data_IF_187268567171
#
_entry.id   IF_187268567171
#
_cell.length_a   1.000
_cell.length_b   1.000
_cell.length_c   1.000
_cell.angle_alpha   90.00
_cell.angle_beta   90.00
_cell.angle_gamma   90.00
#
_symmetry.space_group_name_H-M   'P 1'
#
loop_
_entity.id
_entity.type
_entity.pdbx_description
1 polymer ?
#
# COMPACT_ATOMS: atom_id res chain seq x y z
N UNK A 1 8.12 20.17 -29.78
CA UNK A 1 7.20 18.82 -29.47
C UNK A 1 5.89 20.05 -28.99
N UNK A 2 4.93 19.69 -29.18
CA UNK A 2 3.92 20.07 -28.80
C UNK A 2 3.65 19.74 -27.13
N UNK A 3 2.91 20.37 -25.65
CA UNK A 3 2.42 19.97 -24.30
C UNK A 3 2.27 18.73 -24.05
N UNK A 4 0.86 18.37 -25.17
CA UNK A 4 0.27 17.56 -24.84
C UNK A 4 1.37 16.01 -25.37
N UNK A 5 1.79 16.08 -26.77
CA UNK A 5 3.38 15.32 -26.92
C UNK A 5 3.89 15.12 -25.62
N UNK A 6 4.23 15.83 -25.10
CA UNK A 6 5.27 15.67 -23.96
C UNK A 6 4.97 14.97 -22.63
N UNK A 7 3.27 15.38 -22.16
CA UNK A 7 2.91 14.85 -21.09
C UNK A 7 2.88 13.52 -21.56
N UNK A 8 1.71 12.91 -22.66
CA UNK A 8 1.86 11.55 -23.44
C UNK A 8 3.64 10.53 -23.11
N UNK A 9 4.82 11.58 -23.53
CA UNK A 9 5.63 10.89 -23.13
C UNK A 9 6.35 10.51 -21.85
N UNK A 10 5.64 11.67 -21.01
CA UNK A 10 6.20 11.27 -19.63
C UNK A 10 5.29 10.04 -19.09
N UNK A 11 4.35 9.66 -19.21
CA UNK A 11 3.83 8.73 -18.64
C UNK A 11 3.56 7.57 -18.92
N UNK A 12 4.36 7.24 -20.65
CA UNK A 12 5.21 6.02 -20.72
C UNK A 12 6.30 6.25 -20.14
N UNK A 13 7.20 6.71 -20.03
CA UNK A 13 8.64 6.94 -19.21
C UNK A 13 8.06 6.39 -17.89
N UNK A 14 6.98 6.86 -17.09
CA UNK A 14 6.29 6.72 -15.79
C UNK A 14 6.09 4.74 -15.55
N UNK A 15 4.79 4.89 -16.21
CA UNK A 15 4.39 3.56 -16.54
C UNK A 15 5.96 2.16 -16.68
N UNK A 16 6.75 2.52 -17.81
CA UNK A 16 8.34 1.89 -18.10
C UNK A 16 8.77 1.62 -16.60
N UNK A 17 9.50 2.77 -16.25
CA UNK A 17 9.79 2.60 -15.04
C UNK A 17 9.06 2.00 -13.46
N UNK A 18 7.84 2.38 -13.60
CA UNK A 18 7.00 1.67 -12.99
C UNK A 18 7.31 -0.23 -13.03
N UNK A 19 7.50 -0.49 -13.93
CA UNK A 19 7.30 -2.15 -14.36
C UNK A 19 8.82 -2.42 -13.90
N UNK A 20 9.78 -1.58 -14.29
CA UNK A 20 10.95 -1.97 -14.57
C UNK A 20 11.67 -2.39 -12.79
N UNK A 21 11.04 -0.94 -11.95
CA UNK A 21 11.32 -1.12 -10.44
C UNK A 21 10.44 -1.88 -9.83
N UNK A 22 9.52 -2.90 -10.20
CA UNK A 22 8.53 -3.46 -9.52
C UNK A 22 9.49 -4.74 -9.72
N UNK A 23 9.91 -5.29 -10.87
CA UNK A 23 10.80 -5.90 -10.84
C UNK A 23 12.20 -6.36 -10.44
N UNK A 24 12.42 -5.25 -10.41
CA UNK A 24 14.68 -5.16 -10.28
C UNK A 24 14.49 -4.08 -8.97
N UNK A 25 13.64 -3.75 -8.01
CA UNK A 25 14.09 -2.69 -7.49
C UNK A 25 14.80 -1.37 -7.78
N UNK A 26 14.92 -0.48 -7.30
CA UNK A 26 15.65 0.67 -7.28
C UNK A 26 16.83 0.60 -7.76
N UNK A 27 17.97 -0.07 -6.95
CA UNK A 27 19.43 -0.77 -7.29
C UNK A 27 19.57 -1.47 -8.46
N UNK A 28 18.92 -2.68 -9.00
CA UNK A 28 19.02 -3.87 -10.45
C UNK A 28 18.58 -3.19 -11.35
N UNK A 29 17.83 -1.66 -11.51
CA UNK A 29 17.12 -1.05 -12.53
C UNK A 29 18.25 0.15 -13.04
N UNK A 30 18.29 -0.02 -14.04
CA UNK A 30 18.84 0.60 -15.52
C UNK A 30 18.06 2.00 -15.88
N UNK A 31 18.58 2.91 -16.29
CA UNK A 31 17.92 3.88 -16.91
C UNK A 31 18.10 3.32 -18.33
N UNK A 32 18.63 2.73 -19.12
CA UNK A 32 18.65 2.31 -20.35
C UNK A 32 17.45 1.65 -20.90
N UNK A 33 17.29 0.56 -19.67
CA UNK A 33 16.03 -0.59 -19.60
C UNK A 33 14.53 -0.10 -19.85
N UNK A 34 14.79 1.39 -19.15
CA UNK A 34 13.46 2.05 -18.74
C UNK A 34 13.19 2.82 -20.26
N UNK A 35 14.54 3.73 -20.64
CA UNK A 35 14.21 4.49 -21.87
C UNK A 35 13.76 2.67 -23.00
N UNK A 36 14.63 2.00 -23.38
CA UNK A 36 14.16 0.82 -24.33
C UNK A 36 12.38 0.24 -24.40
N UNK A 37 12.14 0.18 -23.02
CA UNK A 37 10.86 -0.28 -22.48
C UNK A 37 9.66 0.96 -22.87
N UNK A 38 9.93 2.59 -22.54
CA UNK A 38 9.35 3.54 -23.01
C UNK A 38 9.33 3.65 -24.35
N UNK A 39 10.20 3.29 -25.01
CA UNK A 39 10.59 2.94 -26.59
C UNK A 39 10.85 4.41 -27.00
N UNK A 40 12.04 5.15 -26.12
CA UNK A 40 12.66 6.49 -26.42
C UNK A 40 14.27 6.21 -26.08
N UNK A 41 15.26 7.05 -26.73
CA UNK A 41 16.56 7.34 -26.04
C UNK A 41 16.31 7.82 -25.00
N UNK A 42 17.83 7.42 -24.47
CA UNK A 42 17.97 7.25 -22.99
C UNK A 42 18.49 9.18 -22.70
N UNK A 43 19.03 10.03 -24.10
CA UNK A 43 18.82 11.54 -23.82
C UNK A 43 17.28 12.28 -23.65
N UNK A 44 16.06 11.77 -23.90
CA UNK A 44 15.19 11.70 -23.76
C UNK A 44 14.59 11.84 -22.54
N UNK A 45 14.88 10.55 -21.83
CA UNK A 45 14.48 10.19 -20.47
C UNK A 45 15.36 10.66 -19.48
N UNK A 46 16.47 11.22 -19.51
CA UNK A 46 17.69 12.70 -19.19
C UNK A 46 16.98 13.61 -19.01
N UNK A 47 16.27 13.86 -19.82
CA UNK A 47 15.69 15.23 -20.02
C UNK A 47 14.39 15.29 -19.03
N UNK A 48 13.53 14.28 -19.03
CA UNK A 48 12.30 14.41 -18.25
C UNK A 48 12.62 14.08 -16.65
N UNK A 49 13.91 13.14 -16.49
CA UNK A 49 14.07 12.78 -14.82
C UNK A 49 15.93 12.66 -15.23
N UNK A 50 16.49 13.69 -14.61
CA UNK A 50 17.54 14.01 -14.32
C UNK A 50 18.90 12.90 -13.82
N UNK A 51 18.13 12.02 -13.04
CA UNK A 51 18.45 10.84 -12.41
C UNK A 51 17.32 10.02 -11.79
N UNK A 52 18.16 8.78 -11.88
CA UNK A 52 17.63 7.45 -11.66
C UNK A 52 16.72 7.38 -10.46
N UNK A 53 17.32 8.45 -8.85
CA UNK A 53 16.46 8.77 -8.31
C UNK A 53 15.08 9.54 -8.00
N UNK A 54 14.85 10.44 -9.31
CA UNK A 54 14.38 11.57 -9.41
C UNK A 54 12.92 10.82 -9.71
N UNK A 55 13.41 9.81 -10.62
CA UNK A 55 12.52 9.38 -11.38
C UNK A 55 11.45 7.94 -10.57
N UNK A 56 12.50 7.05 -9.56
CA UNK A 56 12.64 6.61 -8.72
C UNK A 56 11.36 7.33 -7.57
N UNK A 57 11.51 8.11 -7.42
CA UNK A 57 10.97 9.19 -6.44
C UNK A 57 9.49 9.37 -7.03
N UNK A 58 9.23 9.86 -8.23
CA UNK A 58 7.82 9.90 -8.88
C UNK A 58 7.11 8.58 -8.83
N UNK A 59 7.69 7.78 -9.35
CA UNK A 59 7.06 6.30 -9.60
C UNK A 59 6.43 5.73 -8.40
N UNK A 60 7.52 5.74 -7.00
CA UNK A 60 7.27 5.65 -5.51
C UNK A 60 6.18 6.74 -5.21
N UNK A 61 5.96 7.88 -5.19
CA UNK A 61 4.98 8.75 -4.98
C UNK A 61 4.01 8.39 -5.70
N UNK A 62 3.54 7.94 -6.88
CA UNK A 62 2.56 7.62 -7.41
C UNK A 62 2.10 6.45 -6.76
N UNK A 63 2.73 5.37 -6.66
CA UNK A 63 2.74 4.05 -6.02
C UNK A 63 2.04 4.12 -4.59
N UNK A 64 2.70 4.97 -3.61
CA UNK A 64 2.05 5.30 -2.77
C UNK A 64 0.59 5.96 -2.13
N UNK A 65 0.69 7.56 -3.00
CA UNK A 65 -0.85 8.12 -3.35
C UNK A 65 -1.62 7.19 -3.56
N UNK A 66 -1.68 5.73 -4.09
CA UNK A 66 -2.18 4.96 -4.47
C UNK A 66 -2.93 4.46 -3.05
N UNK A 67 -2.19 3.90 -2.84
CA UNK A 67 -2.16 3.24 -1.15
C UNK A 67 -2.40 3.65 -0.22
N UNK A 68 -2.38 5.33 0.57
CA UNK A 68 -2.06 5.74 1.84
C UNK A 68 -3.76 6.29 1.79
N UNK A 69 -4.16 6.46 0.38
CA UNK A 69 -5.93 6.92 0.88
C UNK A 69 -6.46 5.73 1.37
N UNK A 70 -6.43 4.42 1.03
CA UNK A 70 -6.98 3.54 1.74
C UNK A 70 -6.84 3.09 3.18
N UNK A 71 -5.79 3.95 3.36
CA UNK A 71 -5.76 3.28 5.32
C UNK A 71 -6.11 4.93 5.38
N UNK A 72 -6.00 5.96 5.06
CA UNK A 72 -6.41 7.57 5.46
C UNK A 72 -8.05 7.34 5.70
N UNK A 73 -8.46 7.44 4.45
CA UNK A 73 -10.11 7.02 4.69
C UNK A 73 -11.03 6.70 5.23
N UNK A 74 -10.46 5.24 5.93
CA UNK A 74 -10.89 4.37 6.88
C UNK A 74 -10.75 5.02 8.33
N UNK A 75 -9.47 4.88 8.31
CA UNK A 75 -9.12 5.23 9.91
C UNK A 75 -9.68 6.82 10.22
N UNK A 76 -10.07 7.53 9.26
CA UNK A 76 -10.51 8.72 9.20
C UNK A 76 -11.89 8.76 9.15
N UNK A 77 -12.46 7.95 8.92
CA UNK A 77 -14.35 8.18 8.68
C UNK A 77 -14.93 8.05 10.09
N UNK A 78 -16.67 8.40 9.97
CA UNK A 78 -17.30 9.18 11.47
C UNK A 78 -17.65 7.44 11.78
N UNK A 79 -17.56 6.23 10.90
CA UNK A 79 -17.80 4.98 11.42
C UNK A 79 -17.41 4.71 12.68
N UNK A 80 -18.12 3.91 13.70
CA UNK A 80 -18.16 3.36 14.94
C UNK A 80 -16.72 2.33 14.73
N UNK A 81 -16.07 1.83 15.56
CA UNK A 81 -15.01 1.34 15.70
C UNK A 81 -15.06 -0.10 15.11
N UNK A 82 -16.16 -0.49 15.03
CA UNK A 82 -16.46 -2.29 14.32
C UNK A 82 -16.62 -1.97 12.93
N UNK A 83 -17.85 -1.37 12.38
CA UNK A 83 -17.51 -0.88 10.89
C UNK A 83 -16.98 -0.40 10.29
N UNK A 84 -15.99 0.12 11.45
CA UNK A 84 -14.14 1.08 10.92
C UNK A 84 -13.13 -0.37 10.50
N UNK A 85 -13.47 -1.02 11.77
CA UNK A 85 -12.28 -2.36 10.96
C UNK A 85 -12.86 -3.18 9.99
N UNK A 86 -14.12 -3.21 9.66
CA UNK A 86 -14.79 -4.13 8.79
C UNK A 86 -14.29 -3.25 7.40
N UNK A 87 -14.60 -2.25 7.27
CA UNK A 87 -14.60 -0.99 6.51
C UNK A 87 -12.82 -1.40 5.77
N UNK A 88 -12.09 -1.42 6.72
CA UNK A 88 -11.13 -1.13 6.23
C UNK A 88 -10.44 -2.19 5.82
N UNK A 89 -10.96 -3.16 6.28
CA UNK A 89 -10.36 -4.85 5.71
C UNK A 89 -10.75 -5.03 4.59
N UNK A 90 -12.26 -4.69 3.88
CA UNK A 90 -12.86 -5.25 2.86
C UNK A 90 -12.39 -4.34 1.76
N UNK A 91 -11.90 -3.13 1.92
CA UNK A 91 -11.72 -1.98 0.91
C UNK A 91 -10.05 -1.84 0.93
N UNK A 92 -9.20 -2.63 1.81
CA UNK A 92 -7.89 -2.93 2.09
C UNK A 92 -7.70 -4.18 0.85
N UNK A 93 -8.10 -5.13 1.21
CA UNK A 93 -8.43 -6.25 0.46
C UNK A 93 -8.26 -6.46 -1.23
N UNK A 94 -9.46 -5.84 -0.97
CA UNK A 94 -10.30 -5.64 -2.45
C UNK A 94 -9.21 -4.75 -3.42
N UNK A 95 -8.93 -3.75 -2.93
CA UNK A 95 -7.92 -3.05 -3.15
C UNK A 95 -6.01 -3.60 -3.76
N UNK A 96 -5.66 -4.19 -2.94
CA UNK A 96 -4.69 -5.31 -2.96
C UNK A 96 -4.90 -6.15 -4.14
N UNK A 97 -6.18 -6.69 -4.08
CA UNK A 97 -6.32 -7.69 -5.22
C UNK A 97 -6.35 -7.42 -5.85
N UNK A 98 -6.70 -6.08 -6.99
CA UNK A 98 -6.42 -5.59 -8.10
C UNK A 98 -5.06 -4.73 -8.62
N UNK A 99 -4.14 -4.57 -7.07
CA UNK A 99 -2.98 -4.38 -7.20
C UNK A 99 -2.33 -5.22 -6.39
N UNK A 100 -1.63 -5.96 -6.62
CA UNK A 100 -0.87 -6.91 -5.65
C UNK A 100 0.28 -6.46 -5.31
N UNK A 101 1.03 -6.07 -6.46
CA UNK A 101 2.19 -5.42 -6.11
C UNK A 101 2.20 -4.32 -5.48
N UNK A 102 1.64 -3.49 -4.97
CA UNK A 102 1.70 -2.01 -4.60
C UNK A 102 2.55 -2.25 -2.88
N UNK A 103 1.95 -3.23 -1.88
CA UNK A 103 2.23 -3.59 -0.48
C UNK A 103 3.54 -3.91 -0.50
N UNK A 104 3.92 -4.85 -1.27
CA UNK A 104 5.46 -5.80 -1.84
C UNK A 104 6.14 -4.31 -1.53
N UNK A 105 5.83 -3.41 -3.30
CA UNK A 105 6.92 -2.53 -3.43
C UNK A 105 6.93 -1.56 -2.33
N UNK A 106 6.16 -0.88 -2.02
CA UNK A 106 5.80 0.23 -0.96
C UNK A 106 6.84 -0.57 0.53
N UNK A 107 6.67 -1.48 1.26
CA UNK A 107 7.10 -1.84 2.00
C UNK A 107 8.87 -2.24 1.82
N UNK A 108 8.94 -2.98 0.84
CA UNK A 108 10.57 -3.14 0.50
C UNK A 108 11.07 -1.59 0.55
N UNK A 109 10.70 -1.26 -0.13
CA UNK A 109 11.42 0.43 -0.26
C UNK A 109 11.68 1.43 0.94
N UNK A 110 10.56 1.62 1.90
CA UNK A 110 10.33 1.89 2.94
C UNK A 110 11.11 1.30 3.41
N UNK A 111 11.97 -0.03 3.51
CA UNK A 111 13.11 -0.59 4.37
C UNK A 111 14.59 -0.61 4.23
N UNK A 112 14.20 -0.16 2.48
CA UNK A 112 15.76 0.45 2.13
C UNK A 112 16.27 1.69 2.26
N UNK A 113 14.88 1.98 2.04
CA UNK A 113 15.38 3.84 1.91
C UNK A 113 14.46 4.24 3.15
N UNK A 114 14.66 4.18 4.15
CA UNK A 114 13.40 4.58 5.56
C UNK A 114 13.50 6.39 5.43
N UNK A 115 14.42 7.43 5.10
CA UNK A 115 13.99 8.68 4.72
C UNK A 115 12.84 8.80 3.73
N UNK A 116 12.52 8.11 2.77
CA UNK A 116 11.68 8.36 1.87
C UNK A 116 10.08 8.48 2.86
N UNK A 117 9.72 7.99 4.07
CA UNK A 117 8.48 7.85 5.16
C UNK A 117 9.04 9.88 5.41
N UNK A 118 9.49 10.00 5.53
CA UNK A 118 9.83 11.16 6.26
C UNK A 118 9.24 12.03 5.22
N UNK A 119 10.05 11.92 3.85
CA UNK A 119 9.32 12.96 3.33
C UNK A 119 7.85 12.71 2.37
N UNK A 120 7.75 11.62 2.47
CA UNK A 120 6.04 11.51 2.31
C UNK A 120 5.35 11.87 3.79
N UNK A 121 5.76 12.13 4.97
CA UNK A 121 4.84 12.51 6.03
C UNK A 121 4.28 14.10 5.77
N UNK A 122 5.41 15.08 5.18
CA UNK A 122 4.92 16.04 5.22
C UNK A 122 3.33 16.45 4.06
N UNK A 123 3.48 15.09 3.23
CA UNK A 123 2.21 15.34 2.01
C UNK A 123 0.87 15.32 3.18
N UNK A 124 -0.35 15.94 2.57
CA UNK A 124 -1.50 16.18 3.55
C UNK A 124 -2.29 14.96 3.89
N UNK A 125 -2.15 13.75 2.56
CA UNK A 125 -2.50 12.53 2.52
C UNK A 125 -1.86 11.38 3.31
N UNK A 126 -1.36 12.24 4.03
CA UNK A 126 -0.53 10.90 4.85
C UNK A 126 -0.80 10.71 5.95
N UNK A 127 -1.53 9.15 5.79
CA UNK A 127 -2.66 8.46 7.18
C UNK A 127 -2.11 8.75 8.73
N UNK A 128 -2.98 9.32 9.53
CA UNK A 128 -3.16 9.52 11.13
C UNK A 128 -3.89 8.42 11.66
N UNK A 129 -3.45 8.28 12.94
CA UNK A 129 -4.39 7.36 13.57
C UNK A 129 -5.09 8.40 14.55
N UNK A 130 -5.13 9.43 15.08
CA UNK A 130 -5.49 10.41 16.00
C UNK A 130 -6.81 10.50 16.63
N UNK A 131 -7.36 9.89 15.01
CA UNK A 131 -9.23 9.72 15.43
C UNK A 131 -9.25 8.28 15.65
N UNK A 132 -8.70 7.40 15.59
CA UNK A 132 -8.72 6.11 15.69
C UNK A 132 -8.62 5.84 17.37
N UNK A 133 -7.43 6.11 17.58
CA UNK A 133 -7.14 6.64 19.24
C UNK A 133 -8.26 7.16 20.32
N UNK A 134 -8.84 8.02 19.55
CA UNK A 134 -9.75 8.87 20.02
C UNK A 134 -10.75 8.31 20.12
N UNK A 135 -11.05 7.45 18.83
CA UNK A 135 -12.36 6.07 19.46
C UNK A 135 -11.86 5.04 19.80
N UNK A 136 -11.15 4.43 19.77
CA UNK A 136 -10.59 3.34 20.52
C UNK A 136 -10.57 3.65 22.24
N UNK A 137 -10.27 4.60 22.44
CA UNK A 137 -10.60 5.37 23.94
C UNK A 137 -12.17 5.48 24.37
N UNK A 138 -12.42 5.72 23.87
CA UNK A 138 -13.83 6.46 23.75
C UNK A 138 -15.11 4.75 24.29
N UNK A 139 -14.31 4.03 23.27
CA UNK A 139 -15.12 2.64 23.66
C UNK A 139 -14.54 1.85 24.67
N UNK A 140 -13.69 1.98 25.01
CA UNK A 140 -13.24 1.26 26.27
C UNK A 140 -14.19 2.01 27.53
N UNK A 141 -13.91 3.43 27.75
CA UNK A 141 -15.01 4.27 28.76
C UNK A 141 -16.22 3.51 28.30
N UNK A 142 -16.72 3.60 27.21
CA UNK A 142 -18.57 3.04 26.82
C UNK A 142 -18.74 1.27 27.54
N UNK A 143 -17.56 0.42 27.92
CA UNK A 143 -17.62 -0.76 28.28
C UNK A 143 -18.29 -1.68 26.71
N UNK A 144 -17.94 -1.12 25.58
CA UNK A 144 -17.90 -1.82 23.96
C UNK A 144 -16.77 -2.47 24.10
N UNK A 145 -15.39 -2.54 24.25
CA UNK A 145 -14.36 -3.40 24.05
C UNK A 145 -13.74 -3.24 25.64
N UNK A 146 -12.79 -4.26 25.58
CA UNK A 146 -11.73 -4.43 26.82
C UNK A 146 -10.61 -3.70 26.56
N UNK A 147 -9.62 -3.40 27.50
CA UNK A 147 -8.63 -2.50 27.79
C UNK A 147 -7.91 -2.76 26.28
N UNK A 148 -7.61 -1.94 25.47
CA UNK A 148 -6.27 -2.07 25.22
C UNK A 148 -5.89 -0.98 24.01
N UNK A 149 -4.60 -1.05 23.88
CA UNK A 149 -3.40 0.08 23.24
C UNK A 149 -4.25 0.11 21.77
N UNK A 150 -4.34 1.92 21.47
CA UNK A 150 -4.84 1.71 20.01
C UNK A 150 -3.97 1.75 18.97
N UNK A 151 -2.78 1.92 19.56
CA UNK A 151 -1.35 1.02 18.59
C UNK A 151 -1.25 -0.04 18.54
N UNK A 152 -1.53 -0.77 19.48
CA UNK A 152 -1.43 -2.25 19.26
C UNK A 152 -2.56 -2.87 18.39
N UNK A 153 -4.16 -2.62 18.84
CA UNK A 153 -5.17 -2.74 17.94
C UNK A 153 -4.48 -2.37 16.53
N UNK A 154 -3.97 -1.01 16.46
CA UNK A 154 -3.82 -1.08 14.52
C UNK A 154 -2.94 -1.58 14.56
N UNK A 155 -1.62 -1.61 14.79
CA UNK A 155 -0.86 -3.15 13.82
C UNK A 155 -1.05 -3.95 14.28
N UNK A 156 -2.56 -4.86 14.72
CA UNK A 156 -2.97 -6.33 14.41
C UNK A 156 -3.96 -6.05 13.32
N UNK A 157 -4.40 -4.51 13.02
CA UNK A 157 -5.25 -4.73 12.29
C UNK A 157 -4.23 -4.83 10.79
N UNK A 158 -3.37 -3.85 10.72
CA UNK A 158 -2.31 -3.65 9.39
C UNK A 158 -1.72 -5.03 8.94
N UNK A 159 -0.78 -6.09 10.21
CA UNK A 159 -0.22 -7.40 10.13
C UNK A 159 -1.51 -7.87 9.63
N UNK A 160 -2.68 -8.25 10.11
CA UNK A 160 -3.44 -9.35 9.70
C UNK A 160 -4.26 -9.32 8.45
N UNK A 161 -4.06 -7.70 7.57
CA UNK A 161 -4.49 -7.69 6.28
C UNK A 161 -3.45 -7.69 5.27
N UNK A 162 -2.31 -7.40 5.52
CA UNK A 162 -0.89 -6.93 5.18
C UNK A 162 -0.16 -8.03 4.84
N UNK A 163 0.06 -8.88 5.93
CA UNK A 163 0.74 -10.09 5.88
C UNK A 163 0.41 -11.42 4.63
N UNK A 164 -0.53 -11.90 5.01
CA UNK A 164 -1.66 -12.22 3.16
C UNK A 164 -0.73 -12.34 1.63
N UNK A 165 -0.62 -10.59 1.77
CA UNK A 165 0.08 -10.67 0.56
C UNK A 165 1.39 -10.44 0.49
N UNK A 166 2.08 -10.10 1.50
CA UNK A 166 3.52 -9.66 1.26
C UNK A 166 4.06 -11.42 1.70
N UNK A 167 3.64 -11.77 2.11
CA UNK A 167 3.88 -13.57 2.38
C UNK A 167 3.14 -14.32 1.18
N UNK A 168 2.52 -14.21 0.31
CA UNK A 168 1.79 -14.70 -0.75
C UNK A 168 2.51 -16.18 -1.33
N UNK A 169 3.98 -16.41 -1.80
CA UNK A 169 4.46 -17.28 -1.92
C UNK A 169 4.48 -18.25 -1.09
N UNK A 170 5.16 -18.10 -0.40
CA UNK A 170 5.09 -18.45 1.05
C UNK A 170 4.25 -19.36 1.85
N UNK A 171 2.99 -18.87 1.94
CA UNK A 171 1.43 -18.89 1.92
C UNK A 171 1.05 -20.33 1.38
N UNK A 172 0.83 -19.58 0.19
CA UNK A 172 0.17 -20.65 -0.94
C UNK A 172 1.28 -22.38 -0.95
N UNK A 173 2.89 -22.17 -1.18
CA UNK A 173 3.26 -23.42 -0.68
C UNK A 173 3.16 -23.94 0.81
N UNK A 174 2.98 -23.10 2.29
CA UNK A 174 2.59 -24.30 3.47
C UNK A 174 0.94 -24.35 3.21
N UNK A 175 0.00 -23.89 2.54
CA UNK A 175 -1.44 -24.25 2.51
C UNK A 175 -1.23 -25.26 1.22
N UNK A 176 -0.34 -25.60 0.25
CA UNK A 176 -0.33 -26.54 -0.57
C UNK A 176 -1.89 -26.31 -1.44
N UNK A 177 -1.94 -24.92 -2.13
CA UNK A 177 -2.87 -24.10 -2.52
C UNK A 177 -2.46 -23.85 -4.23
N UNK A 178 -3.16 -23.41 -4.52
CA UNK A 178 -3.00 -22.94 -6.42
C UNK A 178 -3.29 -21.50 -5.87
N UNK A 179 -2.90 -20.48 -7.18
CA UNK A 179 -3.64 -18.91 -7.12
C UNK A 179 -4.79 -18.88 -6.62
N UNK A 180 -5.63 -19.42 -7.65
CA UNK A 180 -6.95 -19.04 -7.78
C UNK A 180 -7.59 -19.73 -6.27
N UNK A 181 -7.66 -20.75 -6.07
CA UNK A 181 -7.66 -20.87 -4.59
C UNK A 181 -7.46 -20.19 -3.21
N UNK A 182 -5.73 -19.86 -3.65
CA UNK A 182 -5.53 -18.38 -2.44
C UNK A 182 -6.21 -16.78 -2.75
N UNK A 183 -6.82 -16.53 -4.01
CA UNK A 183 -7.37 -15.76 -3.90
C UNK A 183 -8.74 -15.72 -3.84
N UNK A 184 -9.46 -16.76 -3.35
CA UNK A 184 -10.79 -17.33 -3.03
C UNK A 184 -10.51 -16.97 -1.13
N UNK A 185 -9.45 -17.75 -0.81
CA UNK A 185 -8.80 -17.72 0.68
C UNK A 185 -9.16 -15.59 0.98
N UNK A 186 -8.12 -15.26 0.33
CA UNK A 186 -7.99 -13.73 -0.04
C UNK A 186 -9.52 -13.32 0.29
N UNK A 187 -10.56 -13.69 -0.26
CA UNK A 187 -11.70 -12.69 -0.48
C UNK A 187 -12.36 -13.05 0.74
N UNK A 188 -12.43 -14.37 1.08
CA UNK A 188 -12.77 -14.78 2.63
C UNK A 188 -12.55 -14.17 3.76
N UNK A 189 -11.05 -13.72 3.95
CA UNK A 189 -10.71 -13.13 4.74
C UNK A 189 -11.43 -11.63 4.97
N UNK A 190 -11.75 -10.83 4.15
CA UNK A 190 -12.18 -9.61 4.32
C UNK A 190 -13.20 -10.12 5.50
N UNK A 191 -14.11 -10.67 5.62
CA UNK A 191 -15.31 -11.23 7.01
C UNK A 191 -14.39 -11.96 7.73
N UNK A 192 -13.40 -13.01 7.67
CA UNK A 192 -12.86 -13.42 8.86
C UNK A 192 -11.66 -12.51 9.63
N UNK A 193 -11.21 -11.90 8.54
CA UNK A 193 -10.55 -10.73 9.49
C UNK A 193 -11.00 -10.11 10.56
N UNK A 194 -11.89 -9.51 9.94
CA UNK A 194 -12.51 -8.19 11.00
C UNK A 194 -12.93 -8.96 12.07
N UNK A 195 -14.09 -10.42 11.81
CA UNK A 195 -14.64 -11.07 12.68
C UNK A 195 -13.90 -11.20 13.88
N UNK A 196 -12.50 -11.65 13.64
CA UNK A 196 -11.32 -12.24 14.36
C UNK A 196 -10.79 -11.21 15.23
N UNK A 197 -10.87 -9.49 14.58
CA UNK A 197 -10.43 -8.23 15.31
C UNK A 197 -11.45 -8.42 16.47
N UNK A 198 -12.56 -8.09 15.85
CA UNK A 198 -13.88 -7.52 16.42
C UNK A 198 -14.09 -8.57 17.42
N UNK A 199 -14.14 -9.66 17.77
CA UNK A 199 -13.93 -11.33 19.08
C UNK A 199 -13.04 -10.67 19.42
N UNK A 200 -11.50 -10.75 19.56
CA UNK A 200 -10.79 -10.13 20.28
C UNK A 200 -10.96 -9.04 21.10
N UNK A 201 -11.69 -8.28 20.33
CA UNK A 201 -11.73 -7.05 21.83
C UNK A 201 -13.08 -6.94 22.15
N UNK A 202 -14.06 -7.16 21.62
CA UNK A 202 -15.59 -6.59 22.02
C UNK A 202 -15.61 -7.61 23.56
N UNK A 203 -16.58 -6.60 24.19
CA UNK A 203 -17.30 -7.05 25.64
C UNK A 203 -18.71 -7.86 25.42
#
# INVERSE_FOLDING_TARGET
MTKEKLENTEIEILNAAKEIFQQKGMDGARMQEIADKAKINKALLHYYYRSKQLLFEAVFKSAFSLLAPQLNKVLNDDSDLFEKITKFTDSYITFVIKHPYLPNFVIQELNKNPDFVMKLRSQENFPTIDKFKQQVTDAIKEGIIKPIEAEQLFINIIALNLFPFLGEPLLMALLNVDKKSYTQLLQDRKAHVADFIINAIKI
#
